data_IF_558099567192
#
_entry.id   IF_558099567192
#
_cell.length_a   1.000
_cell.length_b   1.000
_cell.length_c   1.000
_cell.angle_alpha   90.00
_cell.angle_beta   90.00
_cell.angle_gamma   90.00
#
_symmetry.space_group_name_H-M   'P 1'
#
loop_
_entity.id
_entity.type
_entity.pdbx_description
1 polymer ?
2 non-polymer ?
3 non-polymer ?
4 non-polymer ?
5 water ?
#
# COMPACT_ATOMS: atom_id res chain seq x y z
N UNK A 42 -20.80 -14.98 -20.71
CA UNK A 42 -21.17 -16.43 -20.65
C UNK A 42 -20.66 -17.07 -19.38
N UNK A 43 -21.22 -16.67 -18.24
CA UNK A 43 -20.73 -17.14 -16.93
C UNK A 43 -19.26 -16.72 -16.68
N UNK A 44 -18.88 -15.60 -17.28
CA UNK A 44 -17.53 -15.05 -17.11
C UNK A 44 -17.58 -13.55 -17.25
N UNK A 45 -16.73 -12.88 -16.47
CA UNK A 45 -16.58 -11.44 -16.55
C UNK A 45 -15.11 -11.09 -16.40
N UNK A 46 -14.72 -9.97 -17.01
CA UNK A 46 -13.37 -9.44 -16.93
C UNK A 46 -13.40 -8.10 -16.23
N UNK A 47 -12.57 -7.97 -15.20
CA UNK A 47 -12.40 -6.72 -14.47
C UNK A 47 -10.97 -6.21 -14.73
N UNK A 48 -10.84 -4.91 -14.97
CA UNK A 48 -9.54 -4.28 -15.16
C UNK A 48 -9.07 -3.57 -13.90
N UNK A 49 -7.76 -3.40 -13.78
CA UNK A 49 -7.18 -2.62 -12.72
C UNK A 49 -5.93 -1.92 -13.28
N UNK A 50 -5.50 -0.82 -12.65
CA UNK A 50 -4.43 0.01 -13.23
C UNK A 50 -3.44 0.56 -12.21
N UNK A 51 -2.49 1.37 -12.70
CA UNK A 51 -1.45 1.97 -11.85
C UNK A 51 -1.97 3.06 -10.93
N UNK A 52 -3.25 3.39 -11.09
CA UNK A 52 -3.87 4.45 -10.30
C UNK A 52 -4.81 3.96 -9.22
N UNK A 53 -4.60 2.73 -8.76
CA UNK A 53 -5.39 2.14 -7.68
C UNK A 53 -6.90 2.18 -7.95
N UNK A 54 -7.28 1.79 -9.16
CA UNK A 54 -8.69 1.74 -9.57
C UNK A 54 -9.04 0.42 -10.25
N UNK A 55 -10.20 -0.14 -9.89
CA UNK A 55 -10.87 -1.13 -10.73
C UNK A 55 -11.70 -0.35 -11.75
N UNK A 56 -12.01 -0.95 -12.90
CA UNK A 56 -12.90 -0.32 -13.88
C UNK A 56 -14.40 -0.58 -13.65
N UNK A 57 -14.75 -1.14 -12.49
CA UNK A 57 -16.16 -1.35 -12.16
C UNK A 57 -16.40 -1.25 -10.65
N UNK A 58 -17.65 -0.96 -10.32
CA UNK A 58 -18.11 -0.93 -8.93
C UNK A 58 -19.11 -2.06 -8.65
N UNK A 59 -19.44 -2.83 -9.68
CA UNK A 59 -20.42 -3.90 -9.57
C UNK A 59 -20.12 -5.03 -10.53
N UNK A 60 -19.96 -6.24 -9.98
CA UNK A 60 -19.80 -7.42 -10.81
C UNK A 60 -21.07 -8.24 -10.70
N UNK A 61 -21.75 -8.41 -11.83
CA UNK A 61 -22.99 -9.17 -11.89
C UNK A 61 -22.69 -10.62 -12.18
N UNK A 62 -23.21 -11.50 -11.33
CA UNK A 62 -22.96 -12.93 -11.44
C UNK A 62 -24.29 -13.65 -11.59
N UNK A 63 -24.48 -14.33 -12.73
CA UNK A 63 -25.73 -15.02 -13.02
C UNK A 63 -25.83 -16.31 -12.21
N UNK A 64 -26.93 -16.45 -11.46
CA UNK A 64 -27.11 -17.63 -10.63
C UNK A 64 -27.65 -18.83 -11.43
N UNK A 65 -27.90 -18.59 -12.72
CA UNK A 65 -28.12 -19.67 -13.68
C UNK A 65 -26.83 -20.45 -13.98
N UNK A 66 -25.68 -19.87 -13.63
CA UNK A 66 -24.38 -20.51 -13.88
C UNK A 66 -24.04 -21.55 -12.82
N UNK A 67 -23.52 -22.71 -13.24
CA UNK A 67 -22.98 -23.70 -12.31
C UNK A 67 -21.71 -23.16 -11.67
N UNK A 68 -20.89 -22.49 -12.48
CA UNK A 68 -19.65 -21.87 -12.03
C UNK A 68 -19.50 -20.56 -12.78
N UNK A 69 -18.89 -19.57 -12.13
CA UNK A 69 -18.70 -18.25 -12.72
C UNK A 69 -17.23 -17.86 -12.59
N UNK A 70 -16.62 -17.46 -13.70
CA UNK A 70 -15.19 -17.09 -13.70
C UNK A 70 -15.02 -15.58 -13.79
N UNK A 71 -14.21 -15.03 -12.89
CA UNK A 71 -13.85 -13.62 -12.96
C UNK A 71 -12.35 -13.53 -13.24
N UNK A 72 -12.02 -12.85 -14.34
CA UNK A 72 -10.62 -12.62 -14.72
C UNK A 72 -10.24 -11.18 -14.41
N UNK A 73 -9.16 -11.01 -13.64
CA UNK A 73 -8.63 -9.69 -13.36
C UNK A 73 -7.42 -9.43 -14.24
N UNK A 74 -7.43 -8.29 -14.92
CA UNK A 74 -6.28 -7.83 -15.70
C UNK A 74 -5.71 -6.60 -15.02
N UNK A 75 -4.38 -6.49 -15.04
CA UNK A 75 -3.68 -5.33 -14.55
C UNK A 75 -3.10 -4.63 -15.77
N UNK A 76 -3.65 -3.47 -16.11
CA UNK A 76 -3.25 -2.77 -17.34
C UNK A 76 -2.15 -1.74 -17.13
N UNK A 77 -1.67 -1.63 -15.89
CA UNK A 77 -0.55 -0.74 -15.57
C UNK A 77 0.77 -1.35 -15.98
N UNK A 78 1.87 -0.72 -15.55
CA UNK A 78 3.23 -1.21 -15.81
C UNK A 78 4.02 -1.44 -14.52
N UNK A 79 3.46 -1.04 -13.38
CA UNK A 79 4.12 -1.19 -12.08
C UNK A 79 4.15 -2.64 -11.62
N UNK A 80 5.21 -3.05 -10.90
CA UNK A 80 5.32 -4.43 -10.39
C UNK A 80 4.33 -4.68 -9.25
N UNK A 81 4.05 -5.95 -8.97
CA UNK A 81 3.06 -6.29 -7.96
C UNK A 81 3.50 -5.90 -6.55
N UNK A 82 4.81 -5.79 -6.33
CA UNK A 82 5.33 -5.37 -5.02
C UNK A 82 4.83 -3.97 -4.63
N UNK A 83 4.73 -3.07 -5.60
CA UNK A 83 4.34 -1.69 -5.29
C UNK A 83 2.92 -1.34 -5.68
N UNK A 84 2.34 -2.06 -6.63
CA UNK A 84 1.00 -1.73 -7.12
C UNK A 84 0.20 -3.01 -7.40
N UNK A 85 0.34 -3.99 -6.51
CA UNK A 85 -0.29 -5.30 -6.69
C UNK A 85 -1.79 -5.19 -6.59
N UNK A 86 -2.49 -5.93 -7.44
CA UNK A 86 -3.94 -6.06 -7.35
C UNK A 86 -4.37 -7.51 -7.37
N UNK A 87 -5.40 -7.80 -6.58
CA UNK A 87 -6.10 -9.04 -6.67
C UNK A 87 -7.58 -8.72 -6.63
N UNK A 88 -8.41 -9.74 -6.72
CA UNK A 88 -9.83 -9.55 -6.53
C UNK A 88 -10.28 -10.62 -5.52
N UNK A 89 -10.81 -10.16 -4.40
CA UNK A 89 -11.15 -11.01 -3.26
C UNK A 89 -12.61 -10.81 -2.90
N UNK A 90 -13.36 -11.91 -2.84
CA UNK A 90 -14.80 -11.84 -2.60
C UNK A 90 -15.14 -12.31 -1.19
N UNK A 91 -15.82 -11.43 -0.45
CA UNK A 91 -16.25 -11.72 0.93
C UNK A 91 -17.49 -10.88 1.29
N UNK A 92 -18.22 -11.29 2.32
CA UNK A 92 -19.35 -10.49 2.78
C UNK A 92 -18.88 -9.08 3.14
N UNK A 93 -19.70 -8.08 2.85
CA UNK A 93 -19.41 -6.70 3.26
C UNK A 93 -18.88 -6.59 4.70
N UNK A 94 -19.53 -7.29 5.63
CA UNK A 94 -19.21 -7.22 7.06
C UNK A 94 -17.91 -7.96 7.43
N UNK A 95 -17.44 -8.81 6.52
CA UNK A 95 -16.19 -9.55 6.75
C UNK A 95 -14.97 -8.87 6.12
N UNK A 96 -15.21 -7.93 5.21
CA UNK A 96 -14.13 -7.37 4.39
C UNK A 96 -13.03 -6.66 5.20
N UNK A 97 -13.41 -5.90 6.23
CA UNK A 97 -12.45 -5.23 7.10
C UNK A 97 -11.50 -6.23 7.77
N UNK A 98 -12.06 -7.32 8.29
CA UNK A 98 -11.26 -8.37 8.91
C UNK A 98 -10.34 -9.04 7.91
N UNK A 99 -10.85 -9.26 6.68
CA UNK A 99 -10.07 -9.84 5.59
C UNK A 99 -8.87 -8.95 5.23
N UNK A 100 -9.09 -7.64 5.14
CA UNK A 100 -7.99 -6.67 4.93
C UNK A 100 -6.91 -6.81 6.00
N UNK A 101 -7.33 -6.76 7.26
CA UNK A 101 -6.40 -6.77 8.39
C UNK A 101 -5.54 -8.03 8.40
N UNK A 102 -6.17 -9.18 8.18
CA UNK A 102 -5.44 -10.44 8.15
C UNK A 102 -4.59 -10.61 6.88
N UNK A 103 -4.95 -9.91 5.82
CA UNK A 103 -4.22 -9.99 4.56
C UNK A 103 -2.81 -9.41 4.65
N UNK A 104 -2.66 -8.43 5.56
CA UNK A 104 -1.39 -7.74 5.81
C UNK A 104 -0.22 -8.70 6.07
N UNK A 105 -0.44 -9.70 6.92
CA UNK A 105 0.61 -10.67 7.24
C UNK A 105 0.81 -11.76 6.20
N UNK A 106 0.14 -11.62 5.05
CA UNK A 106 0.05 -12.71 4.09
C UNK A 106 0.60 -12.38 2.70
N UNK A 107 1.66 -11.58 2.63
CA UNK A 107 2.19 -11.06 1.36
C UNK A 107 2.57 -12.14 0.35
N UNK A 108 3.07 -13.27 0.85
CA UNK A 108 3.48 -14.37 -0.02
C UNK A 108 2.34 -15.33 -0.38
N UNK A 109 1.14 -15.05 0.13
CA UNK A 109 -0.07 -15.76 -0.31
C UNK A 109 -1.13 -14.77 -0.82
N UNK A 110 -0.66 -13.83 -1.65
CA UNK A 110 -1.52 -12.90 -2.41
C UNK A 110 -2.26 -11.90 -1.53
N UNK A 111 -1.73 -11.66 -0.33
CA UNK A 111 -2.33 -10.77 0.67
C UNK A 111 -3.71 -11.24 1.10
N UNK A 112 -3.89 -12.56 1.12
CA UNK A 112 -5.07 -13.18 1.63
C UNK A 112 -4.63 -14.23 2.65
N UNK A 113 -5.11 -14.11 3.88
CA UNK A 113 -4.86 -15.16 4.88
C UNK A 113 -5.36 -16.50 4.33
N UNK A 114 -4.48 -17.52 4.29
CA UNK A 114 -4.88 -18.84 3.82
C UNK A 114 -5.99 -19.49 4.67
N UNK A 115 -6.78 -20.36 4.05
CA UNK A 115 -7.83 -21.13 4.75
C UNK A 115 -8.88 -20.26 5.47
N UNK A 116 -9.15 -19.08 4.92
CA UNK A 116 -10.03 -18.10 5.55
C UNK A 116 -11.46 -18.34 5.06
N UNK A 117 -12.32 -18.81 5.96
CA UNK A 117 -13.68 -19.15 5.60
C UNK A 117 -14.48 -17.92 5.13
N UNK A 118 -14.02 -16.72 5.50
CA UNK A 118 -14.69 -15.47 5.10
C UNK A 118 -14.53 -15.18 3.61
N UNK A 119 -13.49 -15.76 3.00
CA UNK A 119 -13.19 -15.49 1.60
C UNK A 119 -13.79 -16.58 0.74
N UNK A 120 -14.78 -16.20 -0.06
CA UNK A 120 -15.47 -17.14 -0.94
C UNK A 120 -14.57 -17.60 -2.07
N UNK A 121 -13.82 -16.64 -2.64
CA UNK A 121 -12.90 -16.88 -3.74
C UNK A 121 -11.97 -15.69 -3.89
N UNK A 122 -10.80 -15.92 -4.48
CA UNK A 122 -9.88 -14.83 -4.78
C UNK A 122 -8.93 -15.17 -5.93
N UNK A 123 -8.50 -14.13 -6.63
CA UNK A 123 -7.45 -14.31 -7.65
C UNK A 123 -6.09 -14.21 -6.97
N UNK A 124 -5.04 -14.55 -7.72
CA UNK A 124 -3.67 -14.25 -7.34
C UNK A 124 -3.47 -12.73 -7.34
N UNK A 125 -2.42 -12.26 -6.68
CA UNK A 125 -2.00 -10.86 -6.76
C UNK A 125 -1.18 -10.73 -8.04
N UNK A 126 -1.46 -9.69 -8.80
CA UNK A 126 -0.79 -9.50 -10.08
C UNK A 126 -0.21 -8.09 -10.17
N UNK A 127 0.80 -7.92 -11.03
CA UNK A 127 1.34 -6.60 -11.33
C UNK A 127 1.05 -6.25 -12.78
N UNK A 128 1.62 -5.14 -13.25
CA UNK A 128 1.37 -4.63 -14.60
C UNK A 128 1.59 -5.64 -15.72
N UNK A 129 0.62 -5.73 -16.64
CA UNK A 129 0.71 -6.62 -17.79
C UNK A 129 0.34 -8.07 -17.50
N UNK A 130 -0.20 -8.33 -16.31
CA UNK A 130 -0.54 -9.69 -15.93
C UNK A 130 -2.05 -9.88 -15.77
N UNK A 131 -2.45 -11.14 -15.65
CA UNK A 131 -3.84 -11.47 -15.35
C UNK A 131 -3.95 -12.72 -14.47
N UNK A 132 -5.03 -12.79 -13.71
CA UNK A 132 -5.34 -13.94 -12.86
C UNK A 132 -6.85 -14.08 -12.77
N UNK A 133 -7.31 -15.32 -12.67
CA UNK A 133 -8.74 -15.58 -12.60
C UNK A 133 -9.15 -16.30 -11.32
N UNK A 134 -10.44 -16.22 -11.02
CA UNK A 134 -11.03 -16.99 -9.94
C UNK A 134 -12.26 -17.67 -10.52
N UNK A 135 -12.69 -18.72 -9.85
CA UNK A 135 -13.91 -19.43 -10.21
C UNK A 135 -14.71 -19.62 -8.93
N UNK A 136 -16.01 -19.33 -8.98
CA UNK A 136 -16.86 -19.52 -7.83
C UNK A 136 -18.18 -20.13 -8.23
N UNK A 137 -18.82 -20.77 -7.26
CA UNK A 137 -20.17 -21.25 -7.41
C UNK A 137 -21.12 -20.13 -6.98
N UNK A 138 -21.93 -19.59 -7.92
CA UNK A 138 -22.84 -18.48 -7.57
C UNK A 138 -23.75 -18.77 -6.38
N UNK A 139 -24.07 -20.04 -6.13
CA UNK A 139 -24.90 -20.45 -5.00
C UNK A 139 -24.32 -20.00 -3.64
N UNK A 140 -22.98 -19.92 -3.56
CA UNK A 140 -22.31 -19.48 -2.33
C UNK A 140 -22.55 -18.01 -2.00
N UNK A 141 -23.07 -17.25 -2.96
CA UNK A 141 -23.31 -15.82 -2.76
C UNK A 141 -24.74 -15.49 -2.35
N UNK A 142 -25.59 -16.51 -2.32
CA UNK A 142 -27.02 -16.31 -2.01
C UNK A 142 -27.30 -15.96 -0.54
N UNK A 143 -26.33 -16.25 0.34
CA UNK A 143 -26.56 -16.13 1.79
C UNK A 143 -26.15 -14.80 2.43
N UNK A 144 -25.77 -13.81 1.63
CA UNK A 144 -25.38 -12.51 2.16
C UNK A 144 -25.13 -11.46 1.10
N UNK A 145 -24.70 -10.27 1.52
CA UNK A 145 -24.33 -9.22 0.56
C UNK A 145 -22.83 -9.19 0.39
N UNK A 146 -22.40 -9.56 -0.81
CA UNK A 146 -20.99 -9.76 -1.09
C UNK A 146 -20.34 -8.59 -1.78
N UNK A 147 -19.07 -8.39 -1.46
CA UNK A 147 -18.26 -7.36 -2.08
C UNK A 147 -17.00 -7.96 -2.68
N UNK A 148 -16.38 -7.21 -3.58
CA UNK A 148 -15.04 -7.54 -4.06
C UNK A 148 -14.12 -6.37 -3.68
N UNK A 149 -12.85 -6.68 -3.49
CA UNK A 149 -11.84 -5.69 -3.17
C UNK A 149 -10.45 -6.21 -3.50
N UNK A 150 -9.53 -5.27 -3.65
CA UNK A 150 -8.12 -5.60 -3.65
C UNK A 150 -7.60 -5.53 -2.22
N UNK A 151 -6.96 -6.60 -1.76
CA UNK A 151 -6.49 -6.66 -0.39
C UNK A 151 -5.02 -6.33 -0.22
N UNK A 152 -4.38 -5.88 -1.29
CA UNK A 152 -3.05 -5.27 -1.20
C UNK A 152 -3.17 -4.13 -0.18
N UNK A 153 -2.27 -4.09 0.83
CA UNK A 153 -2.45 -3.13 1.91
C UNK A 153 -2.63 -1.70 1.44
N UNK A 154 -3.71 -1.08 1.90
CA UNK A 154 -4.06 0.30 1.55
C UNK A 154 -5.00 0.46 0.36
N UNK A 155 -5.06 -0.54 -0.51
CA UNK A 155 -5.79 -0.39 -1.76
C UNK A 155 -7.31 -0.51 -1.58
N UNK A 156 -7.71 -1.27 -0.56
CA UNK A 156 -9.10 -1.65 -0.34
C UNK A 156 -10.13 -0.54 -0.23
N UNK A 157 -9.72 0.62 0.32
CA UNK A 157 -10.65 1.74 0.50
C UNK A 157 -11.07 2.33 -0.83
N UNK A 158 -10.16 2.33 -1.80
CA UNK A 158 -10.45 2.81 -3.16
C UNK A 158 -10.89 1.70 -4.13
N UNK A 159 -10.36 0.49 -3.94
CA UNK A 159 -10.59 -0.61 -4.87
C UNK A 159 -11.53 -1.64 -4.25
N UNK A 160 -12.82 -1.34 -4.31
CA UNK A 160 -13.85 -2.24 -3.81
C UNK A 160 -15.17 -2.00 -4.53
N UNK A 161 -16.07 -2.97 -4.45
CA UNK A 161 -17.36 -2.87 -5.09
C UNK A 161 -18.29 -3.99 -4.67
N UNK A 162 -19.44 -4.05 -5.34
CA UNK A 162 -20.48 -5.03 -5.03
C UNK A 162 -20.36 -6.24 -5.94
N UNK A 163 -20.68 -7.41 -5.40
CA UNK A 163 -20.89 -8.60 -6.23
C UNK A 163 -22.39 -8.90 -6.19
N UNK A 164 -23.04 -8.89 -7.34
CA UNK A 164 -24.50 -8.97 -7.41
C UNK A 164 -24.97 -10.21 -8.16
N UNK A 165 -25.74 -11.06 -7.49
CA UNK A 165 -26.41 -12.16 -8.16
C UNK A 165 -27.54 -11.63 -9.04
N UNK A 166 -27.55 -12.07 -10.29
CA UNK A 166 -28.60 -11.72 -11.26
C UNK A 166 -29.17 -13.00 -11.87
N UNK A 167 -30.22 -12.86 -12.67
CA UNK A 167 -30.85 -14.00 -13.31
C UNK A 167 -29.95 -14.67 -14.37
N UNK B 42 12.84 23.04 19.57
CA UNK B 42 14.21 22.53 19.85
C UNK B 42 14.83 21.70 18.71
N UNK B 43 14.52 22.07 17.47
CA UNK B 43 15.17 21.49 16.29
C UNK B 43 14.94 19.99 16.15
N UNK B 44 13.79 19.54 16.62
CA UNK B 44 13.41 18.13 16.52
C UNK B 44 11.90 18.03 16.36
N UNK B 45 11.46 16.93 15.75
CA UNK B 45 10.03 16.63 15.60
C UNK B 45 9.85 15.13 15.66
N UNK B 46 8.65 14.70 16.06
CA UNK B 46 8.30 13.29 16.13
C UNK B 46 7.12 12.99 15.23
N UNK B 47 7.25 11.94 14.42
CA UNK B 47 6.17 11.48 13.56
C UNK B 47 5.81 10.06 14.02
N UNK B 48 4.52 9.77 14.04
CA UNK B 48 4.04 8.44 14.39
C UNK B 48 3.50 7.74 13.14
N UNK B 49 3.54 6.42 13.17
CA UNK B 49 3.03 5.59 12.09
C UNK B 49 2.42 4.36 12.75
N UNK B 50 1.45 3.74 12.08
CA UNK B 50 0.72 2.61 12.68
C UNK B 50 0.44 1.44 11.72
N UNK B 51 -0.33 0.47 12.20
CA UNK B 51 -0.68 -0.70 11.40
C UNK B 51 -1.69 -0.40 10.29
N UNK B 52 -2.23 0.81 10.31
CA UNK B 52 -3.22 1.22 9.33
C UNK B 52 -2.62 2.00 8.17
N UNK B 53 -1.29 1.97 8.06
CA UNK B 53 -0.57 2.67 7.00
C UNK B 53 -0.84 4.17 7.03
N UNK B 54 -0.76 4.76 8.21
CA UNK B 54 -0.95 6.19 8.38
C UNK B 54 0.19 6.82 9.14
N UNK B 55 0.73 7.91 8.61
CA UNK B 55 1.53 8.84 9.40
C UNK B 55 0.52 9.73 10.13
N UNK B 56 0.91 10.28 11.28
CA UNK B 56 0.01 11.16 12.05
C UNK B 56 0.09 12.66 11.71
N UNK B 57 0.80 12.99 10.62
CA UNK B 57 0.83 14.35 10.07
C UNK B 57 0.98 14.29 8.56
N UNK B 58 0.54 15.33 7.87
CA UNK B 58 0.81 15.47 6.45
C UNK B 58 1.84 16.56 6.18
N UNK B 59 2.39 17.14 7.25
CA UNK B 59 3.40 18.19 7.12
C UNK B 59 4.39 18.22 8.29
N UNK B 60 5.68 18.18 7.96
CA UNK B 60 6.71 18.33 8.97
C UNK B 60 7.37 19.69 8.76
N UNK B 61 7.34 20.52 9.81
CA UNK B 61 7.93 21.85 9.74
C UNK B 61 9.35 21.81 10.28
N UNK B 62 10.29 22.22 9.43
CA UNK B 62 11.70 22.25 9.78
C UNK B 62 12.17 23.71 9.88
N UNK B 63 12.59 24.14 11.07
CA UNK B 63 13.09 25.50 11.23
C UNK B 63 14.47 25.66 10.60
N UNK B 64 14.59 26.60 9.67
CA UNK B 64 15.89 26.86 9.07
C UNK B 64 16.82 27.67 9.96
N UNK B 65 16.36 28.02 11.16
CA UNK B 65 17.23 28.57 12.20
C UNK B 65 18.12 27.48 12.82
N UNK B 66 17.76 26.21 12.62
CA UNK B 66 18.51 25.08 13.14
C UNK B 66 19.73 24.74 12.28
N UNK B 67 20.84 24.39 12.94
CA UNK B 67 22.04 23.89 12.26
C UNK B 67 21.76 22.48 11.74
N UNK B 68 21.08 21.71 12.57
CA UNK B 68 20.69 20.33 12.26
C UNK B 68 19.30 20.11 12.86
N UNK B 69 18.50 19.29 12.19
CA UNK B 69 17.13 19.03 12.62
C UNK B 69 16.91 17.52 12.69
N UNK B 70 16.38 17.04 13.80
CA UNK B 70 16.18 15.59 14.00
C UNK B 70 14.71 15.21 13.87
N UNK B 71 14.44 14.19 13.05
CA UNK B 71 13.08 13.69 12.91
C UNK B 71 13.07 12.25 13.39
N UNK B 72 12.26 11.99 14.41
CA UNK B 72 12.12 10.64 14.97
C UNK B 72 10.80 10.05 14.49
N UNK B 73 10.89 8.88 13.88
CA UNK B 73 9.69 8.14 13.48
C UNK B 73 9.43 7.05 14.50
N UNK B 74 8.19 6.95 14.96
CA UNK B 74 7.78 5.87 15.86
C UNK B 74 6.73 5.02 15.15
N UNK B 75 6.79 3.71 15.37
CA UNK B 75 5.78 2.78 14.87
C UNK B 75 4.99 2.34 16.09
N UNK B 76 3.73 2.76 16.16
CA UNK B 76 2.90 2.54 17.34
C UNK B 76 2.04 1.27 17.23
N UNK B 77 2.15 0.58 16.10
CA UNK B 77 1.46 -0.68 15.86
C UNK B 77 2.16 -1.89 16.47
N UNK B 78 1.75 -3.08 16.05
CA UNK B 78 2.32 -4.34 16.56
C UNK B 78 2.74 -5.28 15.43
N UNK B 79 2.49 -4.87 14.19
CA UNK B 79 2.91 -5.64 13.02
C UNK B 79 4.44 -5.55 12.84
N UNK B 80 5.08 -6.67 12.45
CA UNK B 80 6.53 -6.68 12.23
C UNK B 80 6.89 -5.88 10.97
N UNK B 81 8.15 -5.46 10.88
CA UNK B 81 8.60 -4.60 9.78
C UNK B 81 8.51 -5.25 8.40
N UNK B 82 8.64 -6.58 8.36
CA UNK B 82 8.52 -7.32 7.09
C UNK B 82 7.11 -7.23 6.48
N UNK B 83 6.11 -7.01 7.34
CA UNK B 83 4.70 -6.95 6.91
C UNK B 83 4.14 -5.52 6.80
N UNK B 84 4.52 -4.67 7.74
CA UNK B 84 3.97 -3.31 7.85
C UNK B 84 5.11 -2.35 8.21
N UNK B 85 6.26 -2.52 7.57
CA UNK B 85 7.42 -1.68 7.88
C UNK B 85 7.20 -0.25 7.45
N UNK B 86 7.71 0.68 8.27
CA UNK B 86 7.67 2.10 7.93
C UNK B 86 9.04 2.74 8.10
N UNK B 87 9.35 3.63 7.17
CA UNK B 87 10.46 4.55 7.33
C UNK B 87 9.98 5.97 6.98
N UNK B 88 10.90 6.92 7.04
CA UNK B 88 10.59 8.29 6.63
C UNK B 88 11.75 8.75 5.75
N UNK B 89 11.43 9.00 4.48
CA UNK B 89 12.42 9.25 3.44
C UNK B 89 12.14 10.61 2.82
N UNK B 90 13.16 11.46 2.81
CA UNK B 90 13.00 12.83 2.31
C UNK B 90 13.67 13.05 0.95
N UNK B 91 12.86 13.54 -0.01
CA UNK B 91 13.30 13.81 -1.38
C UNK B 91 12.39 14.85 -2.03
N UNK B 92 12.87 15.49 -3.08
CA UNK B 92 12.04 16.42 -3.85
C UNK B 92 10.80 15.70 -4.38
N UNK B 93 9.67 16.39 -4.38
CA UNK B 93 8.42 15.86 -4.94
C UNK B 93 8.66 15.18 -6.29
N UNK B 94 9.40 15.83 -7.18
CA UNK B 94 9.63 15.30 -8.52
C UNK B 94 10.61 14.12 -8.55
N UNK B 95 11.27 13.87 -7.42
CA UNK B 95 12.19 12.74 -7.31
C UNK B 95 11.57 11.51 -6.62
N UNK B 96 10.45 11.69 -5.90
CA UNK B 96 9.88 10.63 -5.05
C UNK B 96 9.50 9.36 -5.84
N UNK B 97 8.90 9.54 -7.02
CA UNK B 97 8.53 8.39 -7.85
C UNK B 97 9.74 7.51 -8.17
N UNK B 98 10.84 8.13 -8.57
CA UNK B 98 12.09 7.41 -8.84
C UNK B 98 12.64 6.73 -7.59
N UNK B 99 12.57 7.45 -6.47
CA UNK B 99 12.98 6.92 -5.17
C UNK B 99 12.14 5.69 -4.79
N UNK B 100 10.81 5.78 -4.96
CA UNK B 100 9.92 4.63 -4.73
C UNK B 100 10.33 3.42 -5.58
N UNK B 101 10.55 3.66 -6.87
CA UNK B 101 10.83 2.60 -7.85
C UNK B 101 12.11 1.82 -7.52
N UNK B 102 13.19 2.55 -7.24
CA UNK B 102 14.48 1.95 -6.89
C UNK B 102 14.48 1.37 -5.46
N UNK B 103 13.59 1.86 -4.60
CA UNK B 103 13.49 1.37 -3.23
C UNK B 103 13.00 -0.06 -3.12
N UNK B 104 12.10 -0.47 -4.02
CA UNK B 104 11.54 -1.82 -3.97
C UNK B 104 12.63 -2.91 -4.01
N UNK B 105 13.69 -2.70 -4.76
CA UNK B 105 14.80 -3.67 -4.83
C UNK B 105 15.82 -3.55 -3.72
N UNK B 106 15.48 -2.80 -2.67
CA UNK B 106 16.42 -2.50 -1.59
C UNK B 106 15.91 -2.96 -0.21
N UNK B 107 15.33 -4.15 -0.16
CA UNK B 107 14.74 -4.71 1.07
C UNK B 107 15.67 -4.73 2.28
N UNK B 108 16.94 -5.03 2.06
CA UNK B 108 17.90 -5.15 3.17
C UNK B 108 18.60 -3.82 3.54
N UNK B 109 18.28 -2.76 2.80
CA UNK B 109 18.76 -1.41 3.14
C UNK B 109 17.57 -0.46 3.29
N UNK B 110 16.57 -0.91 4.06
CA UNK B 110 15.43 -0.08 4.49
C UNK B 110 14.55 0.43 3.35
N UNK B 111 14.54 -0.31 2.25
CA UNK B 111 13.83 0.06 1.01
C UNK B 111 14.19 1.43 0.47
N UNK B 112 15.47 1.77 0.59
CA UNK B 112 16.02 2.97 0.00
C UNK B 112 17.25 2.52 -0.76
N UNK B 113 17.31 2.81 -2.06
CA UNK B 113 18.51 2.53 -2.82
C UNK B 113 19.68 3.28 -2.17
N UNK B 114 20.77 2.55 -1.87
CA UNK B 114 21.92 3.20 -1.26
C UNK B 114 22.58 4.22 -2.19
N UNK B 115 23.22 5.21 -1.58
CA UNK B 115 23.98 6.23 -2.32
C UNK B 115 23.11 6.97 -3.33
N UNK B 116 21.84 7.18 -2.97
CA UNK B 116 20.86 7.81 -3.85
C UNK B 116 20.89 9.32 -3.58
N UNK B 117 21.38 10.08 -4.55
CA UNK B 117 21.55 11.53 -4.40
C UNK B 117 20.22 12.28 -4.25
N UNK B 118 19.12 11.65 -4.64
CA UNK B 118 17.78 12.22 -4.53
C UNK B 118 17.28 12.21 -3.09
N UNK B 119 17.86 11.35 -2.26
CA UNK B 119 17.41 11.18 -0.90
C UNK B 119 18.28 12.03 0.02
N UNK B 120 17.67 13.06 0.60
CA UNK B 120 18.34 13.99 1.51
C UNK B 120 18.68 13.30 2.82
N UNK B 121 17.74 12.53 3.34
CA UNK B 121 17.92 11.82 4.59
C UNK B 121 16.82 10.77 4.70
N UNK B 122 17.08 9.74 5.51
CA UNK B 122 16.07 8.73 5.78
C UNK B 122 16.28 8.02 7.10
N UNK B 123 15.19 7.57 7.70
CA UNK B 123 15.30 6.69 8.86
C UNK B 123 15.51 5.26 8.38
N UNK B 124 15.81 4.38 9.33
CA UNK B 124 15.76 2.96 9.09
C UNK B 124 14.29 2.52 8.98
N UNK B 125 14.10 1.36 8.38
CA UNK B 125 12.78 0.71 8.35
C UNK B 125 12.51 0.10 9.71
N UNK B 126 11.33 0.40 10.26
CA UNK B 126 11.00 -0.09 11.58
C UNK B 126 9.64 -0.79 11.60
N UNK B 127 9.47 -1.64 12.61
CA UNK B 127 8.18 -2.30 12.85
C UNK B 127 7.56 -1.90 14.17
N UNK B 128 6.41 -2.51 14.48
CA UNK B 128 5.69 -2.25 15.72
C UNK B 128 6.58 -2.17 16.94
N UNK B 129 6.41 -1.11 17.72
CA UNK B 129 7.13 -0.93 18.98
C UNK B 129 8.52 -0.35 18.88
N UNK B 130 8.95 0.00 17.67
CA UNK B 130 10.30 0.52 17.45
C UNK B 130 10.31 1.99 17.07
N UNK B 131 11.50 2.57 17.10
CA UNK B 131 11.68 3.91 16.59
C UNK B 131 13.03 4.06 15.88
N UNK B 132 13.08 5.02 14.97
CA UNK B 132 14.31 5.36 14.25
C UNK B 132 14.30 6.84 13.92
N UNK B 133 15.49 7.44 13.86
CA UNK B 133 15.61 8.87 13.63
C UNK B 133 16.52 9.19 12.45
N UNK B 134 16.34 10.37 11.88
CA UNK B 134 17.25 10.90 10.89
C UNK B 134 17.65 12.29 11.37
N UNK B 135 18.77 12.75 10.85
CA UNK B 135 19.23 14.11 11.10
C UNK B 135 19.55 14.72 9.75
N UNK B 136 19.14 15.97 9.56
CA UNK B 136 19.41 16.66 8.31
C UNK B 136 19.79 18.12 8.55
N UNK B 137 20.45 18.72 7.57
CA UNK B 137 20.75 20.14 7.58
C UNK B 137 19.61 20.84 6.84
N UNK B 138 18.84 21.69 7.55
CA UNK B 138 17.71 22.37 6.91
C UNK B 138 18.08 23.15 5.63
N UNK B 139 19.32 23.66 5.56
CA UNK B 139 19.79 24.35 4.35
C UNK B 139 19.68 23.50 3.08
N UNK B 140 19.75 22.18 3.24
CA UNK B 140 19.64 21.26 2.10
C UNK B 140 18.22 21.16 1.54
N UNK B 141 17.25 21.74 2.25
CA UNK B 141 15.85 21.73 1.81
C UNK B 141 15.42 23.02 1.10
N UNK B 142 16.31 24.01 1.05
CA UNK B 142 16.00 25.32 0.45
C UNK B 142 15.90 25.34 -1.08
N UNK B 143 16.35 24.28 -1.73
CA UNK B 143 16.48 24.27 -3.20
C UNK B 143 15.33 23.60 -3.96
N UNK B 144 14.21 23.36 -3.29
CA UNK B 144 13.05 22.74 -3.94
C UNK B 144 11.93 22.45 -2.97
N UNK B 145 10.86 21.85 -3.49
CA UNK B 145 9.72 21.42 -2.67
C UNK B 145 9.92 19.97 -2.23
N UNK B 146 10.11 19.78 -0.94
CA UNK B 146 10.45 18.46 -0.40
C UNK B 146 9.27 17.78 0.22
N UNK B 147 9.28 16.46 0.09
CA UNK B 147 8.26 15.60 0.65
C UNK B 147 8.91 14.50 1.49
N UNK B 148 8.12 13.91 2.38
CA UNK B 148 8.50 12.68 3.07
C UNK B 148 7.55 11.57 2.67
N UNK B 149 8.04 10.33 2.75
CA UNK B 149 7.23 9.17 2.43
C UNK B 149 7.79 7.95 3.12
N UNK B 150 6.95 6.93 3.25
CA UNK B 150 7.41 5.59 3.55
C UNK B 150 7.67 4.87 2.24
N UNK B 151 8.86 4.29 2.08
CA UNK B 151 9.22 3.67 0.82
C UNK B 151 9.10 2.14 0.83
N UNK B 152 8.60 1.58 1.92
CA UNK B 152 8.18 0.19 1.94
C UNK B 152 7.23 -0.03 0.75
N UNK B 153 7.40 -1.17 0.00
CA UNK B 153 6.67 -1.28 -1.26
C UNK B 153 5.16 -1.16 -1.11
N UNK B 154 4.57 -0.31 -1.93
CA UNK B 154 3.14 -0.06 -1.88
C UNK B 154 2.69 1.02 -0.92
N UNK B 155 3.51 1.33 0.09
CA UNK B 155 3.10 2.23 1.16
C UNK B 155 3.10 3.71 0.77
N UNK B 156 4.06 4.08 -0.08
CA UNK B 156 4.30 5.47 -0.45
C UNK B 156 3.14 6.15 -1.14
N UNK B 157 2.39 5.38 -1.92
CA UNK B 157 1.17 5.85 -2.57
C UNK B 157 0.21 6.52 -1.58
N UNK B 158 0.18 6.04 -0.33
CA UNK B 158 -0.69 6.63 0.69
C UNK B 158 0.02 7.29 1.87
N UNK B 159 1.24 6.87 2.16
CA UNK B 159 1.99 7.40 3.31
C UNK B 159 3.01 8.43 2.83
N UNK B 160 2.56 9.68 2.72
CA UNK B 160 3.41 10.75 2.24
C UNK B 160 2.91 12.09 2.74
N UNK B 161 3.77 13.09 2.67
CA UNK B 161 3.42 14.41 3.15
C UNK B 161 4.45 15.43 2.71
N UNK B 162 4.34 16.64 3.26
CA UNK B 162 5.25 17.71 2.91
C UNK B 162 6.29 17.95 4.00
N UNK B 163 7.47 18.39 3.58
CA UNK B 163 8.48 18.88 4.49
C UNK B 163 8.57 20.37 4.19
N UNK B 164 8.35 21.19 5.21
CA UNK B 164 8.24 22.64 5.04
C UNK B 164 9.27 23.36 5.90
N UNK B 165 10.12 24.15 5.26
CA UNK B 165 11.02 25.04 6.00
C UNK B 165 10.21 26.18 6.62
N UNK B 166 10.47 26.46 7.89
CA UNK B 166 9.84 27.58 8.61
C UNK B 166 10.93 28.39 9.29
N UNK B 167 10.58 29.54 9.86
CA UNK B 167 11.58 30.40 10.50
C UNK B 167 12.16 29.78 11.78
X LIG C 1 -4.29 -3.42 -5.52
X LIG D 1 -33.67 -20.09 -8.44
X LIG D 1 -33.38 -19.47 -9.72
X LIG D 1 -34.59 -21.18 -8.64
X LIG D 1 -32.42 -20.61 -7.93
X LIG D 1 -34.24 -19.12 -7.51
X LIG E 1 -24.86 -11.37 -3.21
X LIG E 1 -24.23 -10.10 -3.09
X LIG E 1 -26.18 -11.31 -3.99
X LIG E 1 -26.45 -10.06 -4.57
X LIG E 1 -27.40 -11.90 -3.30
X LIG E 1 -27.17 -12.34 -1.97
X LIG F 1 5.41 1.83 5.69
X LIG G 1 17.86 33.32 6.16
X LIG G 1 16.98 33.76 5.08
X LIG G 1 17.10 32.54 7.11
X LIG G 1 18.92 32.48 5.61
X LIG G 1 18.46 34.46 6.83
X LIG H 1 11.03 25.25 0.62
X LIG H 1 12.16 24.87 -0.14
X LIG H 1 10.56 24.09 1.50
X LIG H 1 9.64 24.58 2.44
X LIG H 1 9.82 23.10 0.62
X LIG H 1 10.13 21.79 1.02
#
# INVERSE_FOLDING_TARGET
MASQEPAAPAAEATPAGEAPASEAPAAEAAPADAAEAPAAGNCAATVESNDNMQFNTKDIQVSKACKEFTITLKHTGTQPKASMGHNLVIAKAEDMDGVFKDGVGAADTDYVKPDDARVVAHTKLIGGGEESSLTLDPAKLADGDYKFACTFPGHGALMNGKVTLVD
MASQEPAAPAAEATPAGEAPASEAPAAEAAPADAAEAPAAGNCAATVESNDNMQFNTKDIQVSKACKEFTITLKHTGTQPKASMGHNLVIAKAEDMDGVFKDGVGAADTDYVKPDDARVVAHTKLIGGGEESSLTLDPAKLADGDYKFACTFPGHGALMNGKVTLVD
ZN ZN
SO4 S O1 O2 O3 O4
GOL C1 O1 C2 O2 C3 O3
ZN ZN
SO4 S O1 O2 O3 O4
GOL C1 O1 C2 O2 C3 O3
#
